data_IF_079051865196
#
_entry.id   IF_079051865196
#
_cell.length_a   1.000
_cell.length_b   1.000
_cell.length_c   1.000
_cell.angle_alpha   90.00
_cell.angle_beta   90.00
_cell.angle_gamma   90.00
#
_symmetry.space_group_name_H-M   'P 1'
#
loop_
_entity.id
_entity.type
_entity.pdbx_description
1 polymer ?
#
# COMPACT_ATOMS: atom_id res chain seq x y z
N UNK A 1 10.61 -3.89 -3.76
CA UNK A 1 11.16 -4.06 -4.33
C UNK A 1 12.65 -2.58 -5.02
N UNK A 2 12.01 -1.81 -4.65
CA UNK A 2 13.12 -0.91 -4.69
C UNK A 2 13.40 0.07 -3.28
N UNK A 3 14.17 -0.32 -2.84
CA UNK A 3 14.30 0.21 -1.21
C UNK A 3 14.87 1.65 -0.89
N UNK A 4 15.41 2.33 -1.88
CA UNK A 4 15.55 3.80 -2.01
C UNK A 4 14.48 4.61 -2.52
N UNK A 5 13.60 3.82 -3.28
CA UNK A 5 12.78 5.20 -4.04
C UNK A 5 11.24 5.09 -3.31
N UNK A 6 11.09 6.59 -3.43
CA UNK A 6 9.79 6.77 -2.91
C UNK A 6 8.84 7.31 -3.77
N UNK A 7 7.37 6.71 -3.87
CA UNK A 7 6.39 7.21 -5.21
C UNK A 7 5.46 7.68 -4.58
N UNK A 8 5.02 8.87 -4.81
CA UNK A 8 3.75 9.47 -3.98
C UNK A 8 2.61 9.85 -5.51
N UNK A 9 1.76 9.35 -4.92
CA UNK A 9 0.46 9.32 -5.73
C UNK A 9 -1.14 10.34 -5.39
N UNK A 10 -1.01 11.42 -6.43
CA UNK A 10 -1.76 12.49 -5.44
C UNK A 10 -3.05 12.14 -6.75
N UNK A 11 -4.14 12.13 -6.51
CA UNK A 11 -5.83 11.97 -7.24
C UNK A 11 -5.85 13.37 -7.04
N UNK A 12 -6.05 14.16 -7.70
CA UNK A 12 -6.12 15.80 -8.40
C UNK A 12 -7.81 15.88 -8.99
N UNK A 13 -8.15 14.77 -9.12
CA UNK A 13 -9.69 14.15 -9.88
C UNK A 13 -11.03 15.45 -8.79
N UNK A 14 -11.99 16.10 -8.94
CA UNK A 14 -12.81 16.08 -8.54
C UNK A 14 -13.91 15.22 -8.86
N UNK A 15 -14.34 14.55 -7.71
CA UNK A 15 -15.35 14.20 -7.86
C UNK A 15 -16.96 15.05 -7.05
N UNK A 16 -18.06 15.49 -7.67
CA UNK A 16 -19.56 16.16 -7.23
C UNK A 16 -19.83 15.03 -5.86
N UNK A 17 -19.83 13.84 -5.23
CA UNK A 17 -19.71 13.11 -4.39
C UNK A 17 -19.30 13.44 -3.24
N UNK A 18 -18.04 14.26 -2.88
CA UNK A 18 -17.32 14.49 -2.15
C UNK A 18 -16.77 15.65 -1.64
N UNK A 19 -18.39 16.76 -1.90
CA UNK A 19 -18.54 18.33 -1.58
C UNK A 19 -18.90 17.85 -0.27
N UNK A 20 -18.14 17.90 0.91
CA UNK A 20 -19.05 17.80 2.21
C UNK A 20 -18.84 19.45 2.54
N UNK A 21 -20.25 19.64 3.00
CA UNK A 21 -20.85 20.79 4.20
C UNK A 21 -20.06 20.33 5.56
N UNK A 22 -18.99 20.73 5.84
CA UNK A 22 -18.14 20.76 6.74
C UNK A 22 -17.93 22.33 7.42
N UNK A 23 -19.19 22.94 8.12
CA UNK A 23 -18.83 23.58 9.18
C UNK A 23 -18.73 22.96 10.41
N UNK A 24 -17.37 22.79 10.70
CA UNK A 24 -17.24 22.15 12.46
C UNK A 24 -16.93 23.32 13.02
N UNK A 25 -18.28 24.23 13.68
CA UNK A 25 -17.99 25.21 14.72
C UNK A 25 -18.16 24.59 16.00
N UNK A 26 -16.60 24.18 16.11
CA UNK A 26 -16.59 23.83 17.98
C UNK A 26 -16.13 25.60 18.60
N UNK A 27 -17.37 25.76 19.06
CA UNK A 27 -17.10 26.98 20.31
C UNK A 27 -18.64 26.65 20.47
N UNK A 28 -19.13 25.95 21.73
CA UNK A 28 -20.13 26.05 22.70
C UNK A 28 -20.46 27.73 23.30
N UNK A 29 -21.55 28.54 23.02
CA UNK A 29 -22.19 28.93 24.05
C UNK A 29 -23.33 29.78 23.21
N UNK A 30 -25.00 29.65 23.61
CA UNK A 30 -26.19 30.60 24.11
C UNK A 30 -26.70 30.95 22.62
N UNK A 31 -28.09 30.79 22.59
CA UNK A 31 -28.82 31.13 21.34
C UNK A 31 -29.31 32.89 21.21
N UNK A 32 -28.87 33.38 19.95
CA UNK A 32 -29.38 34.46 19.56
C UNK A 32 -29.66 34.66 18.22
N UNK A 33 -31.23 34.77 17.95
CA UNK A 33 -32.28 35.55 17.46
C UNK A 33 -31.91 35.79 15.56
N UNK A 34 -32.71 35.35 14.62
CA UNK A 34 -32.84 35.50 13.30
C UNK A 34 -32.48 36.72 12.98
N UNK A 35 -32.45 36.99 11.82
CA UNK A 35 -32.05 38.00 10.77
C UNK A 35 -30.53 37.97 10.74
N UNK A 36 -29.94 37.33 9.09
CA UNK A 36 -29.12 37.86 8.61
C UNK A 36 -29.09 36.79 7.40
N UNK A 37 -30.02 36.82 6.43
CA UNK A 37 -30.28 36.40 5.32
C UNK A 37 -29.47 37.42 4.40
N UNK A 38 -28.16 37.54 4.09
CA UNK A 38 -27.37 38.58 3.02
C UNK A 38 -25.98 38.45 3.05
N UNK A 39 -25.66 37.11 3.17
CA UNK A 39 -24.30 37.28 2.25
C UNK A 39 -23.73 36.10 1.89
N UNK A 40 -24.19 35.69 0.80
CA UNK A 40 -23.41 34.30 0.34
C UNK A 40 -22.09 34.80 -0.59
N UNK A 41 -20.78 35.09 0.10
CA UNK A 41 -19.47 35.13 -0.37
C UNK A 41 -19.11 34.02 -0.63
N UNK A 42 -18.86 34.25 -2.10
CA UNK A 42 -17.56 32.64 -3.19
C UNK A 42 -16.92 32.54 -2.21
N UNK A 43 -16.96 31.22 -1.39
CA UNK A 43 -15.83 30.61 -1.14
C UNK A 43 -15.63 29.19 -2.04
N UNK A 44 -14.01 29.15 -2.48
CA UNK A 44 -13.93 28.59 -3.20
C UNK A 44 -14.35 27.06 -2.83
N UNK A 45 -14.77 25.71 -3.32
CA UNK A 45 -15.13 24.60 -2.53
C UNK A 45 -13.56 23.91 -2.30
N UNK A 46 -12.81 23.80 -1.35
CA UNK A 46 -12.08 22.95 -0.95
C UNK A 46 -12.07 21.46 -1.39
N UNK A 47 -11.60 20.95 -2.35
CA UNK A 47 -11.65 19.40 -3.18
C UNK A 47 -11.06 18.79 -1.98
N UNK A 48 -11.47 17.37 -1.28
CA UNK A 48 -10.60 16.30 -1.13
C UNK A 48 -9.51 15.62 -1.94
N UNK A 49 -8.29 16.14 -2.22
CA UNK A 49 -7.41 15.48 -2.91
C UNK A 49 -7.20 14.03 -2.10
N UNK A 50 -6.73 13.33 -2.69
CA UNK A 50 -6.28 12.00 -2.15
C UNK A 50 -5.22 12.46 -2.52
N UNK A 51 -3.86 11.60 -1.01
CA UNK A 51 -2.90 11.54 -1.70
C UNK A 51 -2.25 10.26 -0.95
N UNK A 52 -1.24 9.84 -1.52
CA UNK A 52 -1.00 8.20 -1.26
C UNK A 52 1.00 8.22 -1.09
N UNK A 53 1.76 8.21 -0.27
CA UNK A 53 3.23 8.16 -0.34
C UNK A 53 3.98 6.73 0.06
N UNK A 54 4.60 6.53 -1.26
CA UNK A 54 5.16 4.93 -0.85
C UNK A 54 6.56 4.54 -0.29
N UNK A 55 7.15 4.71 0.82
CA UNK A 55 8.97 4.32 0.80
C UNK A 55 8.71 2.94 1.90
N UNK A 56 9.42 2.03 1.36
CA UNK A 56 9.62 0.73 2.10
C UNK A 56 10.96 0.28 2.19
N UNK A 57 11.64 0.91 3.47
CA UNK A 57 13.32 0.70 3.47
C UNK A 57 13.64 -0.44 3.71
N UNK A 58 12.92 -1.55 4.33
CA UNK A 58 13.11 -3.10 4.42
C UNK A 58 12.92 -4.19 2.77
N UNK A 59 12.10 -3.57 1.69
CA UNK A 59 11.98 -4.08 0.65
C UNK A 59 11.16 -4.93 0.98
N UNK A 60 11.61 -6.35 0.21
CA UNK A 60 11.00 -7.63 0.11
C UNK A 60 10.11 -8.25 1.91
N UNK A 61 10.77 -7.89 3.07
CA UNK A 61 10.14 -8.23 4.28
C UNK A 61 9.01 -6.82 4.37
N UNK A 62 9.25 -5.51 4.05
CA UNK A 62 8.11 -5.25 4.63
C UNK A 62 6.60 -5.38 3.80
N UNK A 63 6.97 -6.07 2.40
CA UNK A 63 6.00 -6.55 1.27
C UNK A 63 5.56 -7.41 2.22
N UNK A 64 5.92 -8.48 2.25
CA UNK A 64 5.64 -9.62 3.19
C UNK A 64 4.81 -9.53 4.56
N UNK A 65 4.95 -8.41 5.21
CA UNK A 65 4.70 -7.91 6.54
C UNK A 65 3.14 -7.28 5.76
N UNK A 66 2.99 -6.77 4.47
CA UNK A 66 2.14 -5.90 4.07
C UNK A 66 0.89 -6.75 3.68
N UNK A 67 1.20 -8.14 3.02
CA UNK A 67 0.78 -9.38 1.90
C UNK A 67 -0.03 -9.78 4.19
N UNK A 68 0.70 -10.48 4.82
CA UNK A 68 0.10 -11.06 5.73
C UNK A 68 -0.39 -9.98 6.98
N UNK A 69 -0.84 -8.69 6.30
CA UNK A 69 -1.72 -8.43 7.36
C UNK A 69 -2.82 -8.36 7.69
N UNK A 70 -3.44 -9.34 6.57
CA UNK A 70 -4.86 -9.63 7.37
C UNK A 70 -4.76 -10.91 7.49
N UNK A 71 -3.68 -11.46 7.85
CA UNK A 71 -3.89 -13.21 7.87
C UNK A 71 -2.73 -13.47 9.09
N UNK A 72 -2.58 -14.15 9.36
CA UNK A 72 -2.42 -15.29 11.06
C UNK A 72 -1.21 -15.54 10.40
N UNK A 73 0.08 -14.96 10.71
CA UNK A 73 1.96 -15.34 10.59
C UNK A 73 1.90 -16.81 11.68
N UNK A 74 2.47 -17.52 11.50
CA UNK A 74 2.46 -19.07 12.01
C UNK A 74 4.12 -18.82 12.95
N UNK A 75 4.88 -17.96 12.08
CA UNK A 75 6.39 -17.41 12.97
C UNK A 75 6.40 -16.97 13.05
N UNK A 76 7.50 -15.79 13.64
CA UNK A 76 7.60 -14.63 14.20
C UNK A 76 8.25 -13.52 12.55
N UNK A 77 9.65 -14.40 12.26
CA UNK A 77 10.57 -14.21 12.01
C UNK A 77 10.38 -13.92 10.35
N UNK A 78 10.30 -13.30 9.44
CA UNK A 78 10.43 -13.54 7.74
C UNK A 78 11.79 -13.48 7.30
N UNK A 79 11.45 -14.73 6.64
CA UNK A 79 12.97 -15.24 6.12
C UNK A 79 13.42 -14.66 5.02
N UNK A 80 14.23 -14.00 4.88
CA UNK A 80 14.77 -13.16 3.69
C UNK A 80 16.27 -13.52 3.10
N UNK A 81 16.70 -13.31 2.18
CA UNK A 81 17.59 -13.59 1.98
C UNK A 81 18.23 -12.97 0.36
N UNK A 82 19.62 -12.76 0.00
CA UNK A 82 20.06 -12.37 -2.07
C UNK A 82 20.62 -12.81 -2.11
N UNK A 83 20.49 -13.63 -3.66
CA UNK A 83 21.67 -14.48 -4.24
C UNK A 83 22.33 -13.71 -5.13
N UNK A 84 23.69 -13.54 -5.69
CA UNK A 84 24.01 -13.06 -7.09
C UNK A 84 24.56 -14.15 -7.75
N UNK A 85 24.19 -14.12 -9.25
CA UNK A 85 25.04 -14.95 -9.70
C UNK A 85 25.40 -14.48 -11.38
N UNK A 86 25.87 -14.49 -12.18
CA UNK A 86 26.74 -14.10 -13.37
C UNK A 86 25.34 -14.13 -14.23
N UNK A 87 25.43 -12.98 -14.23
CA UNK A 87 24.47 -11.97 -14.83
C UNK A 87 22.66 -11.94 -14.40
N UNK A 88 22.50 -12.46 -13.40
CA UNK A 88 21.41 -12.66 -12.57
C UNK A 88 21.43 -12.15 -11.24
N UNK A 89 20.48 -11.82 -10.49
CA UNK A 89 20.31 -11.21 -9.15
C UNK A 89 18.52 -12.02 -8.26
N UNK A 90 18.51 -12.26 -7.43
CA UNK A 90 17.74 -13.04 -6.81
C UNK A 90 17.43 -12.15 -5.37
N UNK A 91 16.26 -11.71 -4.88
CA UNK A 91 16.11 -11.46 -3.51
C UNK A 91 14.77 -12.27 -3.18
N UNK A 92 14.71 -12.96 -2.17
CA UNK A 92 13.64 -13.73 -1.63
C UNK A 92 12.92 -13.54 -0.29
N UNK A 93 11.44 -12.90 -0.09
CA UNK A 93 11.31 -12.90 1.40
C UNK A 93 10.14 -14.02 1.25
N UNK A 94 10.35 -14.51 2.46
CA UNK A 94 9.03 -15.29 2.70
C UNK A 94 8.52 -16.20 4.45
N UNK A 95 7.34 -16.04 4.00
CA UNK A 95 6.54 -16.02 5.73
C UNK A 95 5.35 -17.17 5.50
N UNK A 96 4.85 -18.21 6.21
CA UNK A 96 3.90 -19.21 6.24
C UNK A 96 2.87 -18.15 7.34
N UNK A 97 1.71 -18.35 6.80
CA UNK A 97 0.67 -17.86 7.34
C UNK A 97 -0.35 -19.41 7.55
N UNK A 98 -1.38 -19.12 8.61
CA UNK A 98 -2.00 -20.13 8.74
C UNK A 98 -3.07 -20.53 8.00
N UNK A 99 -3.56 -19.13 6.63
CA UNK A 99 -4.21 -19.79 5.56
C UNK A 99 -4.29 -20.74 4.74
N UNK A 100 -4.96 -21.39 3.69
CA UNK A 100 -4.63 -22.70 2.87
C UNK A 100 -4.60 -21.86 1.60
N UNK A 101 -4.44 -20.43 1.38
CA UNK A 101 -4.46 -19.79 0.25
C UNK A 101 -3.07 -19.25 0.12
N UNK A 102 -2.04 -19.89 -0.79
CA UNK A 102 -1.35 -19.42 -1.46
C UNK A 102 -0.91 -17.90 -2.00
N UNK A 103 0.17 -17.50 -1.14
CA UNK A 103 0.21 -16.09 -1.91
C UNK A 103 1.48 -16.01 -2.21
N UNK A 104 1.95 -16.28 -3.75
CA UNK A 104 3.46 -16.28 -4.07
C UNK A 104 3.54 -15.03 -5.22
N UNK A 105 4.05 -14.00 -5.10
CA UNK A 105 4.18 -12.97 -6.02
C UNK A 105 5.73 -12.62 -6.74
N UNK A 106 5.74 -13.15 -7.86
CA UNK A 106 6.83 -13.04 -8.67
C UNK A 106 7.31 -11.86 -9.47
N UNK A 107 8.20 -11.34 -9.47
CA UNK A 107 8.97 -10.03 -9.96
C UNK A 107 10.19 -10.37 -11.03
N UNK A 108 10.69 -9.77 -12.23
CA UNK A 108 11.44 -9.56 -12.70
C UNK A 108 11.73 -8.16 -13.16
N UNK A 109 12.98 -7.73 -12.85
CA UNK A 109 13.17 -6.14 -12.89
C UNK A 109 12.25 -5.07 -12.52
N UNK A 110 11.67 -5.13 -11.94
CA UNK A 110 10.35 -4.89 -10.90
C UNK A 110 8.95 -4.87 -11.64
N UNK A 111 9.00 -5.80 -12.79
CA UNK A 111 7.79 -6.12 -13.59
C UNK A 111 7.27 -7.41 -12.64
N UNK A 112 6.05 -6.92 -12.68
CA UNK A 112 5.20 -8.70 -11.78
C UNK A 112 4.77 -9.48 -13.09
N UNK A 113 5.41 -10.47 -12.37
CA UNK A 113 5.16 -11.37 -13.40
C UNK A 113 4.05 -12.85 -13.09
N UNK A 114 2.79 -12.27 -13.54
CA UNK A 114 1.55 -12.61 -12.38
C UNK A 114 1.77 -14.67 -13.09
N UNK A 115 2.21 -14.41 -14.59
CA UNK A 115 2.06 -16.05 -15.14
C UNK A 115 3.28 -16.83 -14.90
N UNK A 116 4.16 -16.01 -13.35
CA UNK A 116 5.48 -16.40 -13.32
C UNK A 116 6.46 -16.89 -14.31
N UNK A 117 7.13 -17.68 -14.05
CA UNK A 117 8.59 -17.71 -15.10
C UNK A 117 9.49 -18.93 -14.62
N UNK A 118 11.01 -18.97 -14.94
CA UNK A 118 11.52 -19.72 -14.59
C UNK A 118 12.35 -19.57 -13.52
N UNK A 119 12.26 -18.54 -12.48
CA UNK A 119 12.30 -18.02 -11.64
C UNK A 119 11.74 -18.51 -10.33
N UNK A 120 10.09 -18.55 -10.68
CA UNK A 120 9.14 -19.22 -10.08
C UNK A 120 9.17 -20.88 -9.50
N UNK A 121 9.91 -21.66 -10.83
CA UNK A 121 9.50 -22.64 -11.28
C UNK A 121 10.90 -23.18 -9.75
N UNK A 122 12.24 -22.72 -10.85
CA UNK A 122 13.19 -23.09 -9.93
C UNK A 122 13.29 -23.21 -8.26
N UNK A 123 12.28 -22.01 -7.90
CA UNK A 123 11.78 -21.39 -6.43
C UNK A 123 10.92 -22.46 -5.78
N UNK A 124 9.88 -22.87 -6.78
CA UNK A 124 8.98 -24.41 -6.00
C UNK A 124 9.74 -25.53 -6.02
N UNK A 125 10.74 -25.97 -7.23
CA UNK A 125 11.38 -27.17 -7.50
C UNK A 125 12.37 -27.48 -6.15
N UNK A 126 12.96 -25.95 -6.07
CA UNK A 126 14.13 -26.10 -4.56
C UNK A 126 13.55 -25.87 -3.12
N UNK A 127 12.00 -25.52 -3.42
CA UNK A 127 11.72 -25.51 -1.57
C UNK A 127 10.63 -26.75 -1.20
N UNK A 128 10.53 -28.01 -2.49
CA UNK A 128 9.97 -29.21 -2.70
C UNK A 128 11.44 -30.10 -2.42
N UNK A 129 12.22 -29.67 -2.88
CA UNK A 129 13.41 -30.81 -2.73
C UNK A 129 14.06 -30.88 -1.40
N UNK A 130 13.78 -32.33 -0.83
CA UNK A 130 13.94 -33.10 -0.02
C UNK A 130 15.25 -34.02 -0.06
#
# INVERSE_FOLDING_TARGET
LNKGLTITLTDERVSDAEVTEEVVSQVADAPKTAEDESAEADAPAVHKVKTRVYHYPGGLEDYVRHINRTKQPIHNSVVGFTAKGTGHELEIAMQWNSGYSESVHTFANTINTHEGGTHEEGFRSALTAT
#
